data_IF_524329486056
#
_entry.id   IF_524329486056
#
_cell.length_a   1.000
_cell.length_b   1.000
_cell.length_c   1.000
_cell.angle_alpha   90.00
_cell.angle_beta   90.00
_cell.angle_gamma   90.00
#
_symmetry.space_group_name_H-M   'P 1'
#
loop_
_entity.id
_entity.type
_entity.pdbx_description
1 polymer ?
#
# COMPACT_ATOMS: atom_id res chain seq x y z
N UNK A 1 55.74 -18.53 47.71
CA UNK A 1 54.90 -17.70 47.11
C UNK A 1 54.11 -18.28 46.25
N UNK A 2 53.03 -18.52 46.73
CA UNK A 2 52.06 -18.95 45.41
C UNK A 2 51.24 -17.88 44.83
N UNK A 3 51.39 -18.08 43.80
CA UNK A 3 50.49 -17.67 42.52
C UNK A 3 48.94 -18.33 42.53
N UNK A 4 47.77 -16.53 42.94
CA UNK A 4 46.93 -16.58 43.20
C UNK A 4 45.96 -16.37 41.63
N UNK A 5 45.82 -16.93 41.38
CA UNK A 5 44.56 -16.96 39.95
C UNK A 5 43.29 -16.57 40.15
N UNK A 6 43.03 -15.61 39.75
CA UNK A 6 41.79 -14.63 40.14
C UNK A 6 40.69 -15.43 38.35
N UNK A 7 40.35 -16.13 39.02
CA UNK A 7 39.04 -16.75 37.98
C UNK A 7 37.96 -15.61 37.85
N UNK A 8 38.13 -14.56 37.23
CA UNK A 8 37.16 -13.83 36.80
C UNK A 8 35.92 -14.62 35.91
N UNK A 9 34.99 -15.24 36.74
CA UNK A 9 33.96 -15.55 36.45
C UNK A 9 32.77 -14.58 35.43
N UNK A 10 33.07 -14.76 33.71
CA UNK A 10 32.48 -13.89 33.40
C UNK A 10 30.62 -14.49 33.42
N UNK A 11 30.11 -14.02 34.66
CA UNK A 11 28.67 -13.78 35.39
C UNK A 11 28.10 -13.34 34.08
N UNK A 12 27.37 -13.76 32.91
CA UNK A 12 26.17 -13.24 32.13
C UNK A 12 25.22 -13.00 33.32
N UNK A 13 25.59 -11.59 33.44
CA UNK A 13 24.55 -10.75 34.35
C UNK A 13 23.24 -10.95 33.34
N UNK A 14 21.84 -11.39 33.91
CA UNK A 14 20.77 -11.43 33.52
C UNK A 14 19.99 -9.85 33.88
N UNK A 15 19.93 -9.00 32.71
CA UNK A 15 19.88 -7.79 32.62
C UNK A 15 18.30 -7.99 33.33
N UNK A 16 17.99 -6.40 34.48
CA UNK A 16 16.58 -6.36 35.06
C UNK A 16 15.47 -5.90 34.17
N UNK A 17 14.75 -5.70 33.65
CA UNK A 17 13.74 -4.98 33.00
C UNK A 17 13.60 -3.54 33.52
N UNK A 18 13.68 -2.43 32.37
CA UNK A 18 13.56 -1.27 33.01
C UNK A 18 12.24 -1.29 33.21
N UNK A 19 11.67 -0.86 34.14
CA UNK A 19 10.43 -0.24 34.22
C UNK A 19 10.08 1.15 34.05
N UNK A 20 9.15 2.15 33.59
CA UNK A 20 9.14 3.23 34.01
C UNK A 20 7.70 3.74 33.82
N UNK A 21 7.17 3.63 34.91
CA UNK A 21 5.67 3.53 35.26
C UNK A 21 5.13 4.44 36.66
N UNK A 22 3.80 4.89 36.62
CA UNK A 22 3.52 5.87 38.07
C UNK A 22 4.10 7.21 37.80
N UNK A 23 3.67 7.74 36.78
CA UNK A 23 4.00 9.35 36.14
C UNK A 23 5.71 9.27 36.09
N UNK A 24 6.35 8.35 36.21
CA UNK A 24 8.09 8.45 36.10
C UNK A 24 8.26 8.67 34.99
N UNK A 25 9.52 9.42 34.86
CA UNK A 25 10.52 9.92 33.55
C UNK A 25 11.63 9.34 33.96
N UNK A 26 12.30 8.85 32.95
CA UNK A 26 13.52 8.43 32.68
C UNK A 26 14.74 8.68 31.45
N UNK A 27 15.81 9.15 31.51
CA UNK A 27 16.48 10.16 30.54
C UNK A 27 17.75 8.54 30.53
N UNK A 28 18.01 8.05 29.52
CA UNK A 28 18.67 7.73 28.80
C UNK A 28 20.23 8.58 28.29
N UNK A 29 21.40 8.72 28.57
CA UNK A 29 22.13 10.00 28.05
C UNK A 29 23.18 9.07 27.36
N UNK A 30 23.87 7.50 28.14
CA UNK A 30 24.70 6.76 28.32
C UNK A 30 24.19 5.34 27.41
N UNK A 31 25.32 4.78 27.20
CA UNK A 31 25.23 3.06 26.95
C UNK A 31 24.47 2.33 28.22
N UNK A 32 23.09 1.60 27.90
CA UNK A 32 22.54 1.01 28.73
C UNK A 32 21.78 0.01 27.91
N UNK A 33 22.01 -0.91 29.00
CA UNK A 33 21.22 -2.62 28.55
C UNK A 33 20.32 -3.19 29.03
N UNK A 34 19.34 -3.28 28.78
CA UNK A 34 18.23 -3.95 29.79
C UNK A 34 17.49 -5.37 28.67
N UNK A 35 17.19 -6.33 29.92
CA UNK A 35 15.75 -7.38 29.61
C UNK A 35 15.05 -6.95 28.40
N UNK A 36 14.35 -5.72 29.33
CA UNK A 36 12.91 -5.28 28.44
C UNK A 36 12.44 -3.99 28.87
N UNK A 37 12.17 -2.93 27.89
CA UNK A 37 11.60 -1.65 28.56
C UNK A 37 10.41 -1.69 28.42
N UNK A 38 9.83 -1.29 29.34
CA UNK A 38 8.09 -1.46 30.01
C UNK A 38 7.89 0.12 30.36
N UNK A 39 7.08 0.95 29.65
CA UNK A 39 6.36 2.18 29.76
C UNK A 39 5.38 2.14 30.07
N UNK A 40 5.01 2.48 31.07
CA UNK A 40 3.22 2.72 31.12
C UNK A 40 2.78 1.64 31.29
N UNK A 41 3.26 0.61 32.24
CA UNK A 41 2.96 -0.86 32.74
C UNK A 41 1.06 -0.72 32.79
N UNK A 42 1.15 -0.15 34.23
CA UNK A 42 -0.18 0.23 34.70
C UNK A 42 -0.63 1.90 35.13
N UNK A 43 0.38 2.79 34.75
CA UNK A 43 -0.44 4.06 34.20
C UNK A 43 0.89 4.73 33.77
N UNK A 44 0.73 5.88 33.98
CA UNK A 44 2.43 6.57 32.57
C UNK A 44 3.20 6.65 33.27
N UNK A 45 4.14 6.31 31.92
CA UNK A 45 5.86 6.30 32.09
C UNK A 45 5.62 7.28 30.49
N UNK A 46 7.23 7.67 30.79
CA UNK A 46 7.89 8.55 30.01
C UNK A 46 9.32 8.37 29.61
N UNK A 47 10.09 7.82 28.66
CA UNK A 47 11.31 7.07 28.61
C UNK A 47 11.77 8.12 27.34
N UNK A 48 12.81 8.81 28.21
CA UNK A 48 13.76 9.43 26.74
C UNK A 48 14.90 9.22 26.73
N UNK A 49 14.88 8.87 25.30
CA UNK A 49 16.82 8.16 25.17
C UNK A 49 17.25 9.76 24.09
N UNK A 50 18.36 10.24 24.59
CA UNK A 50 18.82 11.50 24.81
C UNK A 50 19.87 11.26 23.48
N UNK A 51 20.62 12.65 22.81
CA UNK A 51 21.42 12.27 22.45
C UNK A 51 23.19 12.07 23.18
N UNK A 52 23.66 10.64 22.30
CA UNK A 52 24.89 10.01 23.42
C UNK A 52 24.06 8.65 24.04
N UNK A 53 22.74 8.70 24.43
CA UNK A 53 21.94 7.74 24.79
C UNK A 53 22.16 6.54 23.90
N UNK A 54 22.08 5.01 24.07
CA UNK A 54 22.20 4.00 23.67
C UNK A 54 21.52 2.85 23.99
N UNK A 55 20.09 2.84 23.84
CA UNK A 55 19.49 1.64 24.73
C UNK A 55 19.31 0.74 24.15
N UNK A 56 19.57 -0.92 24.37
CA UNK A 56 20.23 -2.17 24.00
C UNK A 56 19.59 -2.97 24.68
N UNK A 57 19.00 -4.51 24.03
CA UNK A 57 18.88 -5.21 24.63
C UNK A 57 19.52 -6.33 25.32
N UNK A 58 19.80 -6.67 26.78
CA UNK A 58 20.25 -8.02 26.97
C UNK A 58 20.35 -9.30 26.85
N UNK A 59 19.18 -9.78 27.22
CA UNK A 59 18.40 -10.72 26.73
C UNK A 59 16.32 -10.38 26.57
N UNK A 60 16.30 -11.74 26.61
CA UNK A 60 14.11 -11.73 26.55
C UNK A 60 13.44 -11.17 25.84
N UNK A 61 12.34 -12.06 25.05
CA UNK A 61 10.79 -12.16 24.87
C UNK A 61 10.31 -10.21 24.30
N UNK A 62 10.03 -9.28 24.67
CA UNK A 62 9.83 -8.18 24.27
C UNK A 62 9.47 -7.14 24.70
N UNK A 63 9.45 -5.84 24.40
CA UNK A 63 9.22 -4.56 24.95
C UNK A 63 7.88 -3.76 24.57
N UNK A 64 7.23 -3.13 25.53
CA UNK A 64 6.28 -2.06 25.88
C UNK A 64 5.96 -1.34 25.77
N UNK A 65 5.27 0.30 25.16
CA UNK A 65 5.06 1.14 25.24
C UNK A 65 3.13 1.23 25.98
N UNK A 66 2.58 1.45 26.71
CA UNK A 66 1.15 1.31 27.15
C UNK A 66 0.74 0.04 27.17
N UNK A 67 1.21 -0.58 28.17
CA UNK A 67 0.56 -2.32 28.30
C UNK A 67 -0.56 -2.69 28.33
N UNK A 68 -1.14 -2.25 29.58
CA UNK A 68 -2.47 -2.31 30.13
C UNK A 68 -3.66 -1.42 29.91
N UNK A 69 -4.77 -1.69 29.81
CA UNK A 69 -6.39 -0.88 29.80
C UNK A 69 -5.81 0.26 30.68
N UNK A 70 -6.21 1.31 30.07
CA UNK A 70 -6.12 2.80 30.98
C UNK A 70 -4.97 3.43 31.03
N UNK A 71 -3.87 2.50 30.68
CA UNK A 71 -1.95 3.06 30.90
C UNK A 71 -1.42 3.83 29.66
N UNK A 72 -0.74 4.45 29.76
CA UNK A 72 -0.48 5.30 28.90
C UNK A 72 1.76 5.20 29.02
N UNK A 73 2.10 5.12 27.72
CA UNK A 73 3.57 4.85 27.64
C UNK A 73 3.69 5.65 26.57
N UNK A 74 5.16 6.84 27.01
CA UNK A 74 5.49 7.38 25.88
C UNK A 74 7.28 7.40 25.94
N UNK A 75 7.64 7.07 24.30
CA UNK A 75 9.24 7.16 24.14
C UNK A 75 9.70 8.09 23.34
N UNK A 76 10.19 8.90 23.59
CA UNK A 76 11.18 9.81 22.87
C UNK A 76 12.60 9.02 22.66
N UNK A 77 12.74 9.42 21.39
CA UNK A 77 14.08 8.52 20.87
C UNK A 77 14.44 10.45 20.49
N UNK A 78 15.62 10.81 20.88
CA UNK A 78 15.75 12.63 20.53
C UNK A 78 17.19 12.29 20.10
N UNK A 79 17.70 11.92 18.62
CA UNK A 79 19.12 12.03 18.91
C UNK A 79 20.33 10.54 19.24
N UNK A 80 19.09 9.65 20.32
CA UNK A 80 19.61 8.56 20.11
C UNK A 80 19.73 7.52 19.66
N UNK A 81 19.53 6.18 20.14
CA UNK A 81 19.84 5.13 19.82
C UNK A 81 19.04 3.82 20.64
N UNK A 82 17.89 3.28 20.28
CA UNK A 82 17.29 1.93 20.69
C UNK A 82 17.36 1.06 19.76
N UNK A 83 17.47 -0.07 20.20
CA UNK A 83 18.13 -1.37 19.42
C UNK A 83 17.73 -2.43 20.15
N UNK A 84 16.37 -2.85 19.20
CA UNK A 84 15.37 -4.15 19.88
C UNK A 84 16.12 -5.34 19.31
N UNK A 85 17.40 -5.61 18.99
CA UNK A 85 17.48 -7.27 18.79
C UNK A 85 18.68 -7.49 20.16
N UNK A 86 18.69 -8.69 20.31
CA UNK A 86 19.65 -9.46 21.54
C UNK A 86 20.96 -9.38 21.36
N UNK A 87 21.98 -9.97 21.91
CA UNK A 87 23.04 -10.60 21.77
C UNK A 87 23.32 -11.51 21.17
N UNK A 88 22.38 -11.68 20.32
CA UNK A 88 22.49 -13.10 19.06
C UNK A 88 22.19 -12.57 17.72
N UNK A 89 22.29 -10.94 18.01
CA UNK A 89 21.08 -10.11 16.61
C UNK A 89 19.82 -10.71 16.30
N UNK A 90 19.64 -11.08 17.10
CA UNK A 90 17.57 -12.16 16.66
C UNK A 90 16.96 -10.91 17.13
N UNK A 91 15.98 -10.18 16.24
CA UNK A 91 14.85 -9.17 16.29
C UNK A 91 14.12 -10.01 17.42
N UNK A 92 13.72 -8.87 18.38
CA UNK A 92 12.87 -8.96 19.15
C UNK A 92 11.43 -7.31 18.99
N UNK A 93 10.22 -8.28 19.68
CA UNK A 93 8.78 -7.65 19.60
C UNK A 93 8.76 -6.53 20.37
N UNK A 94 8.52 -5.03 19.49
CA UNK A 94 7.94 -3.79 20.02
C UNK A 94 6.40 -3.76 20.28
N UNK A 95 5.87 -3.61 21.43
CA UNK A 95 4.21 -3.86 21.00
C UNK A 95 4.29 -1.78 21.77
N UNK A 96 3.77 -1.14 20.64
CA UNK A 96 3.15 0.51 20.64
C UNK A 96 1.11 0.26 21.12
N UNK A 97 1.00 0.43 22.06
CA UNK A 97 -0.13 0.49 22.25
C UNK A 97 -0.44 -1.02 22.58
N UNK A 98 -0.08 -2.11 23.68
CA UNK A 98 -0.41 -3.39 23.83
C UNK A 98 -2.25 -3.40 23.76
N UNK A 99 -2.71 -2.94 25.24
CA UNK A 99 -4.30 -2.59 25.63
C UNK A 99 -4.42 -1.38 26.39
N UNK A 100 -3.41 -0.66 26.12
CA UNK A 100 -3.10 0.94 26.88
C UNK A 100 -3.09 2.03 25.42
N UNK A 101 -2.45 3.10 25.76
CA UNK A 101 -2.26 3.81 25.14
C UNK A 101 -0.59 3.86 25.12
N UNK A 102 0.00 4.07 23.83
CA UNK A 102 1.41 4.07 23.50
C UNK A 102 1.82 4.98 22.29
N UNK A 103 2.95 5.68 22.72
CA UNK A 103 4.02 6.64 21.98
C UNK A 103 5.05 6.31 21.83
N UNK A 104 5.70 6.33 20.87
CA UNK A 104 7.07 6.30 20.45
C UNK A 104 7.30 7.85 19.37
N UNK A 105 8.33 8.26 20.05
CA UNK A 105 8.25 9.52 18.99
C UNK A 105 10.19 9.26 18.49
N UNK A 106 10.70 9.47 17.32
CA UNK A 106 11.82 9.55 16.80
C UNK A 106 12.01 10.74 16.01
N UNK A 107 12.90 11.56 16.81
CA UNK A 107 13.06 13.04 16.58
C UNK A 107 14.69 13.24 16.52
N UNK A 108 14.89 14.30 16.01
CA UNK A 108 16.13 14.92 16.22
C UNK A 108 17.60 13.77 15.90
N UNK A 109 17.66 13.15 14.59
CA UNK A 109 17.83 12.12 14.34
C UNK A 109 18.45 11.37 15.58
N UNK A 110 17.38 10.82 15.75
CA UNK A 110 17.21 9.29 16.73
C UNK A 110 16.68 8.15 15.76
N UNK A 111 17.40 7.10 16.27
CA UNK A 111 17.87 5.73 15.48
C UNK A 111 17.20 4.54 16.47
N UNK A 112 15.62 4.21 15.88
CA UNK A 112 15.10 2.85 16.41
C UNK A 112 15.61 1.34 15.63
N UNK A 113 15.73 0.42 15.93
CA UNK A 113 16.11 -0.73 15.19
C UNK A 113 15.40 -1.43 15.97
N UNK A 114 13.63 -1.96 15.81
CA UNK A 114 12.59 -1.76 16.38
C UNK A 114 12.18 -3.35 15.97
N UNK A 115 13.01 -4.39 15.64
CA UNK A 115 12.83 -5.43 15.41
C UNK A 115 11.34 -6.18 14.76
N UNK A 116 10.57 -6.51 15.15
CA UNK A 116 8.75 -6.98 15.55
C UNK A 116 8.24 -6.29 15.94
N UNK A 117 7.93 -5.30 15.04
CA UNK A 117 7.11 -3.71 15.54
C UNK A 117 5.20 -4.10 15.46
N UNK A 118 4.46 -3.56 16.18
CA UNK A 118 3.21 -3.90 16.70
C UNK A 118 2.43 -2.74 17.12
N UNK A 119 1.62 -1.76 16.63
CA UNK A 119 1.08 -0.93 16.74
C UNK A 119 -0.71 -1.27 16.78
N UNK A 120 -1.10 -0.79 18.55
CA UNK A 120 -2.93 -1.55 18.53
C UNK A 120 -2.54 -3.19 19.01
N UNK A 121 -1.06 -3.98 19.78
CA UNK A 121 -1.39 -5.02 19.52
C UNK A 121 -2.04 -6.24 20.16
N UNK A 122 -3.34 -5.56 21.04
CA UNK A 122 -4.76 -6.12 21.56
C UNK A 122 -5.45 -5.50 21.16
N UNK A 123 -6.86 -5.91 21.14
CA UNK A 123 -7.77 -4.96 21.33
C UNK A 123 -7.94 -4.36 22.35
N UNK A 124 -8.95 -2.71 21.44
CA UNK A 124 -8.76 -1.46 22.58
C UNK A 124 -7.19 -0.87 22.79
N UNK A 125 -6.53 -1.33 22.53
CA UNK A 125 -4.90 -1.07 22.50
C UNK A 125 -4.69 0.10 20.85
N UNK A 126 -4.34 0.94 21.53
CA UNK A 126 -3.53 2.27 20.87
C UNK A 126 -2.24 2.76 20.68
N UNK A 127 -1.86 2.71 19.44
CA UNK A 127 -0.40 2.45 19.46
C UNK A 127 0.20 3.66 18.14
N UNK A 128 0.79 4.16 18.39
CA UNK A 128 1.49 5.89 17.51
C UNK A 128 3.09 5.84 17.46
N UNK A 129 3.20 5.88 16.25
CA UNK A 129 4.24 6.31 15.96
C UNK A 129 4.28 7.39 15.19
N UNK A 130 5.60 7.88 16.03
CA UNK A 130 6.09 9.93 14.80
C UNK A 130 7.64 9.61 14.65
N UNK A 131 7.77 9.82 13.04
CA UNK A 131 9.21 9.64 12.80
C UNK A 131 9.30 10.76 11.94
N UNK A 132 10.03 11.46 12.89
CA UNK A 132 9.96 13.82 12.08
C UNK A 132 11.53 13.71 12.23
N UNK A 133 11.38 14.28 10.92
CA UNK A 133 12.82 15.43 10.82
C UNK A 133 13.74 14.31 10.12
N UNK A 134 14.56 15.43 9.68
CA UNK A 134 16.23 14.63 8.50
C UNK A 134 17.10 13.99 9.56
N UNK A 135 16.88 12.46 9.09
CA UNK A 135 18.04 11.76 9.38
C UNK A 135 17.62 10.93 10.93
N UNK A 136 16.46 11.36 10.90
CA UNK A 136 15.47 9.94 11.80
C UNK A 136 15.38 8.80 11.13
N UNK A 137 15.34 8.00 12.32
CA UNK A 137 15.78 6.78 11.27
C UNK A 137 14.41 5.54 11.93
N UNK A 138 13.67 4.88 11.95
CA UNK A 138 12.84 3.87 11.84
C UNK A 138 13.38 2.42 10.93
N UNK A 139 13.99 1.21 11.51
CA UNK A 139 14.06 -0.07 10.88
C UNK A 139 13.70 -0.97 11.74
N UNK A 140 12.32 -2.16 10.77
CA UNK A 140 12.07 -3.07 11.49
C UNK A 140 11.93 -4.23 10.70
N UNK A 141 12.08 -5.19 10.89
CA UNK A 141 11.42 -6.13 10.12
C UNK A 141 10.15 -6.80 9.49
N UNK A 142 9.21 -6.40 10.74
CA UNK A 142 7.80 -7.07 10.85
C UNK A 142 7.29 -6.08 10.96
N UNK A 143 6.30 -5.00 10.31
CA UNK A 143 5.32 -4.22 11.00
C UNK A 143 3.73 -3.49 10.53
N UNK A 144 3.24 -4.29 12.07
CA UNK A 144 2.13 -4.33 12.04
C UNK A 144 1.46 -3.03 12.24
N UNK A 145 0.82 -2.39 11.85
CA UNK A 145 0.14 -1.32 12.10
C UNK A 145 -1.52 -1.00 12.12
N UNK A 146 -1.99 -1.06 13.55
CA UNK A 146 -3.34 -1.82 14.14
C UNK A 146 -3.68 -3.18 13.71
N UNK A 147 -2.67 -4.07 14.72
CA UNK A 147 -3.01 -5.25 14.49
C UNK A 147 -3.88 -6.12 15.00
N UNK A 148 -4.30 -5.70 16.54
CA UNK A 148 -5.66 -6.03 17.09
C UNK A 148 -6.56 -5.08 17.86
N UNK A 149 -5.93 -4.05 17.77
CA UNK A 149 -6.51 -2.61 17.95
C UNK A 149 -6.09 -1.76 17.08
N UNK A 150 -6.24 -0.31 17.09
CA UNK A 150 -5.75 1.12 16.73
C UNK A 150 -4.09 1.27 16.13
N UNK A 151 -3.74 1.53 15.05
CA UNK A 151 -2.71 1.45 14.77
C UNK A 151 -2.07 3.02 14.02
N UNK A 152 -1.03 3.98 14.79
CA UNK A 152 -1.01 4.80 13.84
C UNK A 152 0.80 5.14 13.43
N UNK A 153 1.27 5.08 11.94
CA UNK A 153 2.63 6.01 11.86
C UNK A 153 2.17 6.91 10.94
N UNK A 154 3.24 7.90 11.44
CA UNK A 154 3.07 9.20 11.08
C UNK A 154 4.80 9.31 10.25
N UNK A 155 5.27 9.46 9.35
CA UNK A 155 6.30 10.06 8.83
C UNK A 155 6.63 11.43 7.88
N UNK A 156 7.30 12.22 8.32
CA UNK A 156 7.01 13.61 8.59
C UNK A 156 8.51 14.50 8.30
N UNK A 157 8.59 15.47 7.36
CA UNK A 157 9.44 16.25 7.25
C UNK A 157 10.80 15.98 7.32
N UNK A 158 11.23 14.87 6.26
CA UNK A 158 11.86 14.04 6.03
C UNK A 158 12.15 12.62 6.68
N UNK A 159 11.35 12.39 7.65
CA UNK A 159 11.67 10.78 8.15
C UNK A 159 11.72 9.70 7.35
N UNK A 160 12.41 8.44 8.09
CA UNK A 160 12.98 7.58 7.14
C UNK A 160 12.81 6.81 7.87
N UNK A 161 11.55 5.72 7.20
CA UNK A 161 11.46 4.05 7.86
C UNK A 161 11.47 2.86 6.60
N UNK A 162 12.26 1.90 7.23
CA UNK A 162 12.35 0.69 6.22
C UNK A 162 11.72 -0.60 7.10
N UNK A 163 10.93 -1.24 6.19
CA UNK A 163 10.40 -2.80 6.75
C UNK A 163 10.88 -3.74 5.52
N UNK A 164 11.46 -4.93 6.01
CA UNK A 164 12.20 -5.60 5.25
C UNK A 164 11.55 -7.26 5.38
N UNK A 165 10.69 -7.76 6.10
CA UNK A 165 9.88 -9.03 5.79
C UNK A 165 8.25 -8.55 5.84
N UNK A 166 7.40 -7.86 5.79
CA UNK A 166 6.52 -7.70 5.81
C UNK A 166 5.34 -6.21 6.29
N UNK A 167 4.69 -5.77 5.62
CA UNK A 167 4.07 -4.04 6.53
C UNK A 167 2.76 -4.65 6.06
N UNK A 168 1.66 -4.45 6.98
CA UNK A 168 -0.03 -4.72 7.15
C UNK A 168 -0.26 -3.98 7.96
N UNK A 169 -0.88 -3.41 7.32
CA UNK A 169 -2.32 -1.93 7.80
C UNK A 169 -3.89 -2.78 8.20
N UNK A 170 -4.42 -3.00 9.78
CA UNK A 170 -5.45 -3.29 9.95
C UNK A 170 -5.44 -5.04 9.59
N UNK A 171 -4.43 -5.74 10.39
CA UNK A 171 -4.34 -7.17 10.31
C UNK A 171 -5.29 -7.93 10.45
N UNK A 172 -6.13 -7.75 11.42
CA UNK A 172 -6.94 -8.68 12.34
C UNK A 172 -8.64 -7.97 12.32
N UNK A 173 -9.69 -8.89 12.26
CA UNK A 173 -10.92 -8.49 11.96
C UNK A 173 -11.29 -6.96 13.27
N UNK A 174 -11.83 -6.07 12.61
CA UNK A 174 -12.05 -4.91 13.75
C UNK A 174 -10.56 -3.80 13.71
N UNK A 175 -9.65 -4.20 13.65
CA UNK A 175 -8.55 -3.43 13.52
C UNK A 175 -8.42 -2.86 12.36
N UNK A 176 -7.52 -1.20 13.09
CA UNK A 176 -7.54 -0.28 12.45
C UNK A 176 -5.78 -0.04 12.08
N UNK A 177 -5.40 0.46 11.12
CA UNK A 177 -4.31 0.50 11.10
C UNK A 177 -4.33 2.36 9.72
N UNK A 178 -3.57 2.99 10.52
CA UNK A 178 -3.52 4.33 9.59
C UNK A 178 -1.61 4.69 9.16
N UNK A 179 -1.66 4.84 7.95
CA UNK A 179 -0.03 5.45 7.86
C UNK A 179 0.03 6.63 7.07
N UNK A 180 0.45 7.54 7.59
CA UNK A 180 0.75 9.14 6.71
C UNK A 180 1.90 9.40 6.48
N UNK A 181 2.18 9.19 4.99
CA UNK A 181 3.53 10.10 5.01
C UNK A 181 3.73 11.62 4.25
N UNK A 182 4.24 12.38 4.46
CA UNK A 182 4.47 13.77 4.08
C UNK A 182 5.43 14.41 4.10
N UNK A 183 5.77 15.55 3.53
CA UNK A 183 6.77 16.43 3.59
C UNK A 183 7.81 16.02 3.04
N UNK A 184 8.13 14.93 2.37
CA UNK A 184 9.69 14.59 2.57
C UNK A 184 9.78 13.37 2.76
N UNK A 185 9.16 12.84 3.99
CA UNK A 185 9.25 11.56 4.92
C UNK A 185 9.14 10.38 3.82
N UNK A 186 10.13 9.39 3.89
CA UNK A 186 10.30 8.38 3.10
C UNK A 186 9.82 7.02 3.67
N UNK A 187 9.41 5.98 2.87
CA UNK A 187 8.97 4.75 3.78
C UNK A 187 9.47 3.51 2.46
N UNK A 188 10.58 2.68 2.92
CA UNK A 188 11.08 1.92 1.98
C UNK A 188 10.87 -0.14 2.67
N UNK A 189 9.89 -0.14 1.59
CA UNK A 189 9.03 -1.34 2.10
C UNK A 189 9.84 -2.61 0.66
N UNK A 190 10.86 -3.47 1.36
CA UNK A 190 11.86 -4.34 0.50
C UNK A 190 12.41 -4.83 1.07
N UNK A 191 12.97 -6.69 0.63
CA UNK A 191 13.70 -7.37 0.75
C UNK A 191 14.71 -6.95 -0.18
N UNK A 192 16.12 -7.64 -0.10
CA UNK A 192 16.90 -8.22 -1.44
C UNK A 192 16.75 -9.34 -1.64
N UNK A 193 16.48 -10.37 -0.88
CA UNK A 193 16.57 -11.68 -1.14
C UNK A 193 15.32 -12.17 -1.74
N UNK A 194 14.09 -11.52 -1.03
CA UNK A 194 12.79 -11.70 -1.33
C UNK A 194 11.89 -11.24 -2.22
N UNK A 195 11.04 -11.28 -3.16
CA UNK A 195 9.66 -10.03 -2.72
C UNK A 195 8.80 -9.87 -1.48
N UNK A 196 8.93 -8.69 -0.93
CA UNK A 196 7.78 -8.77 0.52
C UNK A 196 6.48 -8.56 -0.17
N UNK A 197 5.30 -7.92 0.84
CA UNK A 197 4.28 -7.57 0.90
C UNK A 197 3.42 -6.58 1.59
N UNK A 198 2.93 -5.39 1.23
CA UNK A 198 2.94 -4.39 1.69
C UNK A 198 1.21 -4.71 1.86
N UNK A 199 0.45 -4.87 2.69
CA UNK A 199 -0.93 -5.27 2.70
C UNK A 199 -1.61 -4.00 3.27
N UNK A 200 -2.47 -3.29 2.75
CA UNK A 200 -3.70 -2.15 3.40
C UNK A 200 -5.17 -2.74 3.32
N UNK A 201 -5.62 -2.87 4.76
CA UNK A 201 -6.67 -3.69 4.98
C UNK A 201 -6.81 -5.56 4.75
N UNK A 202 -6.15 -5.78 5.84
CA UNK A 202 -5.86 -7.65 5.52
C UNK A 202 -6.59 -7.97 6.04
N UNK A 203 -7.28 -7.84 7.24
CA UNK A 203 -8.69 -8.64 7.66
C UNK A 203 -9.55 -7.44 8.43
N UNK A 204 -8.91 -6.24 8.89
CA UNK A 204 -9.27 -5.40 9.39
C UNK A 204 -9.41 -4.19 7.98
N UNK A 205 -9.49 -2.83 8.85
CA UNK A 205 -9.51 -1.21 8.45
C UNK A 205 -8.02 -1.43 8.09
N UNK A 206 -7.57 -0.69 6.86
CA UNK A 206 -5.93 -0.13 6.28
C UNK A 206 -6.45 1.04 5.53
N UNK A 207 -5.59 2.14 6.03
CA UNK A 207 -5.22 3.49 5.35
C UNK A 207 -3.95 3.98 5.23
N UNK A 208 -3.58 3.99 4.16
CA UNK A 208 -2.40 4.82 3.55
C UNK A 208 -2.83 6.41 3.14
N UNK A 209 -1.67 7.05 3.41
CA UNK A 209 -2.05 8.33 3.11
C UNK A 209 -0.62 8.81 2.55
N UNK A 210 -0.35 9.38 1.53
CA UNK A 210 0.90 9.96 0.86
C UNK A 210 0.33 11.33 -0.20
N UNK A 211 0.90 12.36 0.64
CA UNK A 211 0.36 13.65 0.18
C UNK A 211 1.96 14.65 0.55
N UNK A 212 1.56 15.74 0.54
CA UNK A 212 2.68 17.03 0.40
C UNK A 212 3.83 16.04 0.08
N UNK A 213 4.17 15.32 -0.95
CA UNK A 213 5.91 15.61 -1.52
C UNK A 213 6.22 13.92 -0.63
N UNK A 214 5.44 13.14 0.05
CA UNK A 214 5.87 11.67 0.51
C UNK A 214 5.93 10.99 -0.24
N UNK A 215 7.04 10.06 -0.01
CA UNK A 215 7.81 8.70 -0.90
C UNK A 215 7.68 7.42 0.04
N UNK A 216 6.85 6.47 -1.36
CA UNK A 216 6.74 5.14 -0.35
C UNK A 216 7.32 4.39 -1.59
N UNK A 217 8.47 3.28 -1.37
CA UNK A 217 8.55 2.27 -2.33
C UNK A 217 8.29 1.19 -1.73
N UNK A 218 7.51 -0.25 -2.43
CA UNK A 218 6.72 -1.00 -2.38
C UNK A 218 7.17 -2.15 -2.99
N UNK A 219 7.40 -3.65 -2.86
CA UNK A 219 7.64 -4.80 -3.62
C UNK A 219 5.96 -4.99 -4.00
N UNK A 220 5.60 -6.28 -3.63
CA UNK A 220 3.82 -6.27 -4.21
C UNK A 220 2.84 -5.49 -3.03
N UNK A 221 1.90 -4.88 -3.56
CA UNK A 221 1.56 -4.30 -2.57
C UNK A 221 -0.39 -4.70 -3.22
N UNK A 222 -1.25 -4.95 -1.96
CA UNK A 222 -1.76 -5.68 -1.79
C UNK A 222 -3.03 -4.95 -1.06
N UNK A 223 -4.29 -4.27 -1.59
CA UNK A 223 -5.27 -3.84 -1.15
C UNK A 223 -6.83 -4.60 -0.91
N UNK A 224 -7.19 -4.83 0.80
CA UNK A 224 -8.44 -5.67 0.66
C UNK A 224 -7.90 -6.66 0.21
N UNK A 225 -7.33 -7.17 1.40
CA UNK A 225 -6.42 -8.38 1.51
C UNK A 225 -6.64 -9.91 1.43
N UNK A 226 -7.83 -9.47 2.43
CA UNK A 226 -9.05 -10.96 2.57
C UNK A 226 -10.36 -10.44 2.48
N UNK A 227 -11.16 -11.76 2.43
CA UNK A 227 -12.63 -11.24 2.46
C UNK A 227 -13.15 -10.19 3.24
N UNK A 228 -12.95 -10.10 4.86
CA UNK A 228 -13.60 -8.82 5.47
C UNK A 228 -12.76 -7.76 5.20
N UNK A 229 -11.34 -7.60 4.56
CA UNK A 229 -10.46 -6.71 4.30
C UNK A 229 -10.51 -5.56 3.73
N UNK A 230 -10.67 -4.09 4.51
CA UNK A 230 -10.78 -2.75 3.71
C UNK A 230 -9.46 -1.85 3.49
N UNK A 231 -9.06 -1.90 2.78
CA UNK A 231 -8.44 -1.14 2.26
C UNK A 231 -8.47 0.34 1.55
N UNK A 232 -7.61 1.17 1.82
CA UNK A 232 -7.76 2.35 0.99
C UNK A 232 -6.33 2.75 1.02
N UNK A 233 -5.84 3.34 -0.32
CA UNK A 233 -4.29 4.13 -0.88
C UNK A 233 -4.84 4.96 -1.14
N UNK A 234 -4.43 6.56 -0.37
CA UNK A 234 -4.50 7.67 -1.27
C UNK A 234 -3.06 8.66 -1.53
N UNK A 235 -2.84 8.86 -2.63
CA UNK A 235 -1.44 9.52 -3.17
C UNK A 235 -2.20 10.63 -3.54
N UNK A 236 -1.51 11.92 -3.43
CA UNK A 236 -2.09 13.25 -3.67
C UNK A 236 -0.79 14.09 -3.48
N UNK A 237 -1.45 15.00 -4.40
CA UNK A 237 -0.36 16.59 -4.35
C UNK A 237 1.06 16.29 -5.06
N UNK A 238 1.00 17.03 -5.41
CA UNK A 238 2.58 17.30 -6.40
C UNK A 238 3.71 16.86 -5.96
N UNK A 239 4.40 15.89 -6.68
CA UNK A 239 5.96 15.09 -6.31
C UNK A 239 5.14 13.78 -4.87
N UNK A 240 4.10 13.49 -4.52
CA UNK A 240 3.39 12.37 -3.54
C UNK A 240 3.42 11.58 -4.58
N UNK A 241 4.42 9.92 -4.61
CA UNK A 241 4.40 9.26 -5.05
C UNK A 241 5.00 7.50 -4.35
N UNK A 242 3.93 6.95 -4.52
CA UNK A 242 4.48 5.25 -4.77
C UNK A 242 5.30 4.70 -5.72
N UNK A 243 6.10 3.90 -5.33
CA UNK A 243 6.80 3.05 -6.49
C UNK A 243 6.33 1.65 -6.13
N UNK A 244 5.83 0.72 -6.74
CA UNK A 244 5.35 -0.72 -6.47
C UNK A 244 6.04 -1.71 -7.55
N UNK A 245 6.08 -2.98 -7.45
CA UNK A 245 6.30 -4.29 -8.34
C UNK A 245 5.55 -4.44 -9.06
N UNK A 246 4.40 -4.81 -7.64
CA UNK A 246 3.21 -5.74 -8.29
C UNK A 246 2.05 -4.92 -7.46
N UNK A 247 0.31 -4.42 -8.06
CA UNK A 247 -0.42 -4.22 -7.33
C UNK A 247 -1.69 -5.11 -7.39
N UNK A 248 -2.23 -5.12 -6.14
CA UNK A 248 -3.59 -5.82 -6.25
C UNK A 248 -4.84 -5.02 -5.56
N UNK A 249 -5.41 -4.69 -6.34
CA UNK A 249 -6.66 -3.92 -5.43
C UNK A 249 -7.81 -4.93 -5.34
N UNK A 250 -8.65 -4.45 -3.84
CA UNK A 250 -9.78 -6.10 -4.08
C UNK A 250 -9.27 -7.38 -4.63
N UNK A 251 -8.33 -7.68 -3.28
CA UNK A 251 -7.68 -9.19 -3.49
C UNK A 251 -8.52 -10.14 -3.32
N UNK A 252 -8.94 -10.22 -1.66
CA UNK A 252 -10.25 -10.65 -1.95
C UNK A 252 -11.00 -9.93 -0.98
N UNK A 253 -10.90 -9.25 -0.79
CA UNK A 253 -12.01 -8.04 0.10
C UNK A 253 -11.95 -6.69 -0.93
N UNK A 254 -12.48 -5.43 0.04
CA UNK A 254 -12.77 -4.59 -0.78
C UNK A 254 -11.66 -3.65 -1.15
N UNK A 255 -10.95 -3.10 -2.01
CA UNK A 255 -9.96 -2.15 -1.78
C UNK A 255 -9.90 -0.92 -2.76
N UNK A 256 -9.92 0.30 -2.20
CA UNK A 256 -9.89 1.88 -3.20
C UNK A 256 -8.40 1.93 -2.89
N UNK A 257 -8.23 2.82 -4.46
CA UNK A 257 -7.51 3.25 -4.48
C UNK A 257 -7.26 4.60 -5.23
N UNK A 258 -7.10 5.66 -4.66
CA UNK A 258 -6.90 7.14 -4.81
C UNK A 258 -5.96 7.88 -5.35
N UNK A 259 -6.05 8.48 -6.90
CA UNK A 259 -5.03 9.45 -6.85
C UNK A 259 -5.36 10.47 -7.77
N UNK A 260 -4.99 11.84 -7.09
CA UNK A 260 -5.22 12.96 -7.49
C UNK A 260 -4.25 13.86 -7.12
N UNK A 261 -4.41 15.07 -7.60
CA UNK A 261 -4.12 16.42 -6.91
C UNK A 261 -2.22 16.34 -7.52
N UNK A 262 -2.40 15.76 -8.99
CA UNK A 262 -0.80 15.51 -9.53
C UNK A 262 -0.29 14.20 -8.75
N UNK A 263 -0.51 13.83 -7.47
CA UNK A 263 -0.26 12.26 -7.40
C UNK A 263 0.03 11.93 -8.36
N UNK A 264 1.32 10.64 -7.70
CA UNK A 264 1.63 9.61 -8.66
C UNK A 264 1.99 8.84 -8.11
N UNK A 265 1.68 7.55 -9.08
CA UNK A 265 1.55 5.48 -8.97
C UNK A 265 2.79 4.89 -10.29
N UNK A 266 3.97 4.90 -9.87
CA UNK A 266 4.69 4.01 -10.63
C UNK A 266 4.95 2.09 -10.15
N UNK A 267 4.27 1.97 -11.53
CA UNK A 267 4.04 0.40 -11.28
C UNK A 267 4.84 -0.37 -12.22
N UNK A 268 5.62 -1.36 -11.73
CA UNK A 268 7.07 -1.95 -12.65
C UNK A 268 6.58 -2.68 -13.45
N UNK A 269 5.30 -3.73 -13.12
CA UNK A 269 5.31 -4.62 -13.70
C UNK A 269 3.79 -4.70 -14.18
N UNK A 270 3.01 -5.26 -13.52
CA UNK A 270 1.26 -5.67 -14.00
C UNK A 270 0.69 -5.07 -12.41
N UNK A 271 -0.81 -4.91 -12.49
CA UNK A 271 -1.94 -4.86 -11.39
C UNK A 271 -3.60 -5.48 -11.95
N UNK A 272 -3.80 -5.67 -10.82
CA UNK A 272 -5.32 -6.51 -10.67
C UNK A 272 -5.99 -6.16 -9.77
N UNK A 273 -7.13 -5.71 -10.36
CA UNK A 273 -8.56 -4.77 -9.81
C UNK A 273 -9.56 -5.81 -9.36
N UNK A 274 -10.41 -5.87 -8.28
CA UNK A 274 -11.14 -7.16 -8.69
C UNK A 274 -10.62 -8.93 -8.81
N UNK A 275 -9.52 -9.02 -7.88
CA UNK A 275 -8.68 -10.35 -8.14
C UNK A 275 -9.42 -11.16 -8.38
N UNK A 276 -10.21 -11.75 -7.33
CA UNK A 276 -10.87 -12.70 -6.76
C UNK A 276 -12.21 -12.95 -6.55
N UNK A 277 -13.21 -14.07 -7.37
CA UNK A 277 -14.65 -14.11 -7.18
C UNK A 277 -15.39 -12.89 -5.69
N UNK A 278 -16.11 -12.92 -5.85
CA UNK A 278 -16.44 -11.86 -4.43
C UNK A 278 -15.65 -10.78 -4.17
N UNK A 279 -14.87 -10.19 -4.95
CA UNK A 279 -13.89 -8.95 -4.12
C UNK A 279 -14.46 -8.01 -4.88
N UNK A 280 -14.17 -6.58 -4.36
CA UNK A 280 -14.27 -5.35 -5.19
C UNK A 280 -13.53 -4.58 -5.24
N UNK A 281 -12.46 -4.25 -6.31
CA UNK A 281 -11.57 -3.21 -6.31
C UNK A 281 -12.02 -1.81 -7.26
N UNK A 282 -11.65 -0.96 -6.61
CA UNK A 282 -12.23 0.58 -7.27
C UNK A 282 -10.35 1.22 -6.94
N UNK A 283 -10.33 1.67 -8.26
CA UNK A 283 -9.19 2.68 -8.69
C UNK A 283 -9.84 4.19 -9.67
N UNK A 284 -9.60 5.38 -8.58
CA UNK A 284 -9.78 7.14 -9.04
C UNK A 284 -9.08 7.11 -9.61
N UNK A 285 -9.02 7.81 -10.46
CA UNK A 285 -7.34 8.61 -11.16
C UNK A 285 -8.48 10.12 -11.70
N UNK A 286 -8.04 10.80 -10.76
CA UNK A 286 -8.84 12.13 -10.71
C UNK A 286 -7.59 13.70 -10.80
N UNK A 287 -8.40 14.65 -10.80
CA UNK A 287 -7.29 16.05 -10.82
C UNK A 287 -5.62 15.74 -10.98
N UNK A 288 -5.56 15.19 -12.67
CA UNK A 288 -4.39 15.25 -12.87
C UNK A 288 -2.94 14.00 -12.11
N UNK A 289 -4.00 13.51 -11.21
CA UNK A 289 -3.28 12.32 -11.09
C UNK A 289 -2.74 11.15 -12.14
N UNK A 290 -2.01 10.49 -11.65
CA UNK A 290 -1.25 9.54 -12.83
C UNK A 290 -0.78 8.64 -12.20
N UNK A 291 -1.48 7.49 -13.21
CA UNK A 291 -0.81 6.10 -12.78
C UNK A 291 -0.35 5.44 -14.04
N UNK A 292 1.06 5.19 -13.86
CA UNK A 292 2.02 5.16 -14.68
C UNK A 292 2.80 3.87 -14.79
N UNK A 293 2.87 2.77 -15.28
CA UNK A 293 3.51 1.68 -15.84
C UNK A 293 5.20 1.45 -16.10
N UNK A 294 6.20 1.27 -15.52
CA UNK A 294 7.56 1.58 -15.77
C UNK A 294 8.26 0.43 -16.35
N UNK A 295 8.18 -0.28 -17.29
CA UNK A 295 8.61 -1.42 -17.95
C UNK A 295 9.01 -1.86 -19.27
N UNK A 296 10.05 -2.66 -19.57
CA UNK A 296 10.34 -3.33 -20.64
C UNK A 296 9.72 -4.07 -21.51
N UNK A 297 9.01 -4.31 -22.44
CA UNK A 297 7.98 -5.10 -22.50
C UNK A 297 6.58 -5.82 -22.46
N UNK A 298 5.79 -6.02 -22.78
CA UNK A 298 4.29 -6.29 -22.65
C UNK A 298 3.80 -7.31 -21.63
N UNK A 299 4.78 -8.34 -21.82
CA UNK A 299 4.10 -9.67 -21.12
C UNK A 299 4.08 -8.93 -19.47
N UNK A 300 5.36 -7.75 -18.82
CA UNK A 300 4.80 -7.41 -17.76
C UNK A 300 4.25 -6.49 -17.46
N UNK A 301 3.39 -5.86 -18.41
CA UNK A 301 2.72 -4.30 -18.25
C UNK A 301 1.33 -4.69 -18.87
N UNK A 302 0.50 -4.72 -17.70
CA UNK A 302 -0.72 -5.48 -17.99
C UNK A 302 -1.93 -4.64 -17.16
N UNK A 303 -3.37 -4.23 -17.22
CA UNK A 303 -3.89 -4.29 -16.11
C UNK A 303 -4.70 -5.32 -16.23
N UNK A 304 -5.61 -5.75 -15.34
CA UNK A 304 -6.90 -6.49 -15.33
C UNK A 304 -8.25 -5.49 -14.06
N UNK A 305 -9.09 -5.55 -14.88
CA UNK A 305 -9.80 -4.46 -14.11
C UNK A 305 -11.38 -5.92 -14.15
N UNK A 306 -11.57 -6.45 -13.28
CA UNK A 306 -12.09 -7.35 -12.90
C UNK A 306 -11.67 -9.12 -13.24
N UNK A 307 -10.70 -9.20 -12.36
CA UNK A 307 -9.68 -10.51 -13.15
C UNK A 307 -10.79 -11.42 -12.85
N UNK A 308 -11.04 -11.55 -11.29
CA UNK A 308 -12.35 -12.92 -11.71
C UNK A 308 -13.30 -12.05 -10.45
N UNK A 309 -13.52 -11.14 -9.67
CA UNK A 309 -14.15 -10.03 -9.07
C UNK A 309 -14.75 -9.05 -9.95
N UNK A 310 -15.12 -7.94 -9.02
CA UNK A 310 -15.86 -6.54 -9.43
C UNK A 310 -14.45 -5.61 -9.61
N UNK A 311 -13.94 -4.91 -10.64
CA UNK A 311 -12.87 -4.12 -10.71
C UNK A 311 -13.94 -3.16 -11.45
N UNK A 312 -13.25 -1.85 -10.78
CA UNK A 312 -13.43 -0.46 -11.53
C UNK A 312 -12.71 0.58 -11.56
N UNK A 313 -12.10 0.91 -12.98
CA UNK A 313 -11.30 1.92 -13.28
C UNK A 313 -12.10 3.48 -13.68
N UNK A 314 -11.63 4.49 -12.98
CA UNK A 314 -12.62 5.89 -13.14
C UNK A 314 -11.64 6.87 -13.61
N UNK A 315 -11.35 7.46 -14.50
CA UNK A 315 -10.39 8.25 -15.03
C UNK A 315 -11.03 9.49 -16.09
N UNK A 316 -11.05 10.41 -14.44
CA UNK A 316 -11.91 11.83 -14.58
C UNK A 316 -10.73 13.07 -14.46
N UNK A 317 -11.24 14.62 -14.62
CA UNK A 317 -10.58 15.79 -14.25
C UNK A 317 -9.26 15.87 -14.32
N UNK A 318 -9.00 15.69 -15.60
CA UNK A 318 -7.21 15.56 -16.38
C UNK A 318 -6.59 14.48 -15.43
N UNK A 319 -7.58 13.37 -14.69
CA UNK A 319 -6.74 12.22 -14.61
C UNK A 319 -5.81 11.29 -16.07
N UNK A 320 -4.78 10.76 -15.46
CA UNK A 320 -3.97 10.27 -16.66
C UNK A 320 -3.62 8.44 -16.17
N UNK A 321 -3.84 7.76 -17.31
CA UNK A 321 -3.38 5.98 -17.08
C UNK A 321 -2.35 5.95 -18.14
N UNK A 322 -1.03 5.66 -18.17
CA UNK A 322 -0.33 4.95 -18.57
C UNK A 322 0.07 4.15 -18.36
N UNK A 323 -0.37 2.44 -19.56
CA UNK A 323 -0.44 1.24 -19.10
C UNK A 323 0.27 0.44 -20.09
N UNK A 324 0.99 -0.90 -19.61
CA UNK A 324 0.45 -1.42 -21.01
C UNK A 324 -0.64 -2.32 -21.76
N UNK A 325 -1.27 -3.45 -21.52
CA UNK A 325 -2.76 -3.89 -21.77
C UNK A 325 -3.25 -3.98 -20.71
N UNK A 326 -4.65 -3.26 -21.51
CA UNK A 326 -6.00 -3.13 -20.14
C UNK A 326 -6.82 -4.37 -20.66
N UNK A 327 -7.07 -5.06 -19.68
CA UNK A 327 -8.43 -6.37 -19.72
C UNK A 327 -9.15 -6.23 -18.84
N UNK A 328 -10.45 -6.18 -19.25
CA UNK A 328 -11.66 -5.85 -18.51
C UNK A 328 -12.53 -6.88 -18.51
N UNK A 329 -12.80 -7.30 -17.34
CA UNK A 329 -13.80 -8.40 -17.61
C UNK A 329 -12.59 -10.52 -18.01
N UNK A 330 -11.66 -10.20 -17.01
CA UNK A 330 -10.65 -11.29 -17.75
C UNK A 330 -11.30 -12.66 -17.65
N UNK A 331 -12.02 -13.16 -16.50
CA UNK A 331 -12.17 -14.66 -16.12
C UNK A 331 -13.61 -14.84 -16.41
N UNK A 332 -14.40 -15.77 -16.24
CA UNK A 332 -15.62 -16.18 -16.46
C UNK A 332 -16.66 -15.49 -15.42
N UNK A 333 -16.53 -15.11 -14.13
CA UNK A 333 -16.91 -14.23 -13.01
C UNK A 333 -16.76 -13.23 -13.00
N UNK A 334 -15.05 -12.74 -13.62
CA UNK A 334 -14.90 -11.18 -13.72
C UNK A 334 -15.97 -9.95 -14.32
N UNK A 335 -15.94 -8.97 -13.42
CA UNK A 335 -17.03 -7.72 -13.93
C UNK A 335 -16.02 -6.37 -13.96
N UNK A 336 -15.41 -5.68 -15.02
CA UNK A 336 -14.53 -5.12 -15.00
C UNK A 336 -15.33 -4.09 -15.68
N UNK A 337 -15.26 -2.55 -14.94
CA UNK A 337 -15.81 -1.24 -15.60
C UNK A 337 -14.64 -0.41 -15.61
N UNK A 338 -14.82 0.53 -17.32
CA UNK A 338 -13.18 1.57 -16.94
C UNK A 338 -14.63 2.30 -17.65
N UNK A 339 -14.26 3.89 -17.13
CA UNK A 339 -14.76 5.45 -16.73
C UNK A 339 -14.02 6.11 -17.33
N UNK A 340 -13.78 6.80 -18.71
CA UNK A 340 -12.78 7.96 -18.76
C UNK A 340 -13.96 9.53 -19.03
N UNK A 341 -14.07 10.12 -18.61
CA UNK A 341 -14.78 11.42 -18.75
C UNK A 341 -14.21 12.83 -18.45
N UNK A 342 -14.66 13.71 -19.04
CA UNK A 342 -14.01 15.14 -18.68
C UNK A 342 -12.81 14.98 -20.04
N UNK A 343 -12.72 16.36 -20.08
CA UNK A 343 -11.36 16.61 -21.07
C UNK A 343 -10.44 17.01 -20.68
N UNK A 344 -9.14 16.00 -21.02
CA UNK A 344 -8.36 15.77 -21.43
C UNK A 344 -7.83 14.43 -19.84
N UNK A 345 -8.81 14.36 -19.50
CA UNK A 345 -8.66 12.97 -19.01
C UNK A 345 -8.57 11.84 -20.04
N UNK A 346 -7.00 10.68 -19.96
CA UNK A 346 -6.78 9.76 -20.90
C UNK A 346 -6.20 9.00 -20.49
N UNK A 347 -6.63 7.26 -20.92
CA UNK A 347 -5.59 6.26 -21.19
C UNK A 347 -5.41 6.41 -22.15
N UNK A 348 -3.71 5.99 -21.86
CA UNK A 348 -2.78 5.25 -22.83
C UNK A 348 -2.13 4.13 -22.67
N UNK A 349 -2.93 3.37 -23.40
CA UNK A 349 -2.26 1.95 -23.39
C UNK A 349 -1.98 0.98 -24.58
N UNK A 350 -1.26 -0.24 -24.47
CA UNK A 350 -0.77 -1.20 -25.57
C UNK A 350 -1.59 -1.46 -26.21
N UNK A 351 -3.05 -1.67 -26.08
CA UNK A 351 -3.92 -2.84 -26.37
C UNK A 351 -5.13 -2.88 -25.13
N UNK A 352 -6.80 -2.98 -25.62
CA UNK A 352 -7.66 -2.37 -24.64
C UNK A 352 -8.96 -4.04 -25.42
N UNK A 353 -8.79 -4.88 -24.41
CA UNK A 353 -9.72 -6.13 -24.50
C UNK A 353 -11.05 -6.19 -23.49
N UNK A 354 -11.82 -5.89 -23.98
CA UNK A 354 -13.00 -5.96 -22.99
C UNK A 354 -13.90 -7.33 -23.01
N UNK A 355 -14.25 -8.08 -21.97
CA UNK A 355 -15.23 -9.67 -22.11
C UNK A 355 -14.19 -10.56 -22.63
N UNK A 356 -13.34 -10.70 -21.96
CA UNK A 356 -11.88 -11.50 -21.98
C UNK A 356 -13.35 -13.19 -22.11
N UNK A 357 -12.85 -13.96 -21.05
CA UNK A 357 -14.21 -15.07 -20.31
C UNK A 357 -15.19 -14.66 -19.83
N UNK A 358 -15.10 -13.18 -19.12
CA UNK A 358 -16.25 -12.43 -18.63
C UNK A 358 -17.11 -10.94 -19.12
N UNK A 359 -17.32 -10.02 -18.24
CA UNK A 359 -17.94 -9.21 -18.71
C UNK A 359 -16.70 -7.77 -18.27
N UNK A 360 -17.23 -7.31 -19.71
CA UNK A 360 -16.23 -5.69 -19.78
C UNK A 360 -17.05 -4.68 -20.25
N UNK A 361 -17.17 -3.42 -19.35
CA UNK A 361 -17.71 -2.48 -20.26
C UNK A 361 -16.73 -1.35 -20.04
N UNK A 362 -16.41 -0.38 -20.94
CA UNK A 362 -16.03 0.75 -21.46
C UNK A 362 -16.80 1.86 -21.81
N UNK A 363 -17.07 3.00 -20.42
CA UNK A 363 -17.57 4.50 -20.83
C UNK A 363 -16.83 5.41 -21.05
N UNK A 364 -16.92 6.21 -22.30
CA UNK A 364 -15.81 7.10 -22.62
C UNK A 364 -16.88 8.05 -22.76
N UNK A 365 -16.70 9.58 -22.05
CA UNK A 365 -17.91 10.85 -21.78
C UNK A 365 -16.64 12.03 -22.08
N UNK A 366 -17.62 13.19 -22.35
CA UNK A 366 -17.30 14.28 -22.01
C UNK A 366 -15.93 15.01 -22.57
N UNK A 367 -15.57 14.58 -23.42
CA UNK A 367 -14.43 14.72 -24.14
C UNK A 367 -13.01 13.78 -23.31
N UNK A 368 -13.36 13.06 -22.82
CA UNK A 368 -12.66 12.02 -22.61
C UNK A 368 -12.03 10.86 -23.37
N UNK A 369 -10.71 10.65 -22.98
CA UNK A 369 -10.03 9.92 -24.11
C UNK A 369 -9.06 8.87 -23.92
N UNK A 370 -9.38 7.60 -24.88
CA UNK A 370 -8.41 6.21 -24.86
C UNK A 370 -8.09 5.69 -25.94
N UNK A 371 -6.68 5.85 -25.78
CA UNK A 371 -5.50 5.92 -27.13
C UNK A 371 -4.84 4.35 -26.65
N UNK A 372 -5.25 3.25 -27.77
CA UNK A 372 -4.57 2.01 -27.48
C UNK A 372 -3.62 1.97 -28.70
N UNK A 373 -2.64 1.93 -28.51
CA UNK A 373 -1.75 1.44 -29.16
C UNK A 373 -0.88 0.15 -29.85
N UNK A 374 -1.99 -0.68 -29.34
CA UNK A 374 -1.36 -2.02 -30.08
C UNK A 374 -3.00 -2.43 -29.86
N UNK A 375 -3.05 -4.16 -30.46
CA UNK A 375 -4.43 -4.63 -30.69
C UNK A 375 -5.45 -4.36 -29.60
N UNK A 376 -7.12 -4.54 -30.03
CA UNK A 376 -8.05 -4.44 -28.97
C UNK A 376 -9.09 -5.15 -29.57
N UNK A 377 -9.89 -5.95 -28.71
CA UNK A 377 -10.82 -6.69 -28.82
C UNK A 377 -12.06 -6.50 -27.67
N UNK A 378 -13.16 -6.82 -28.70
CA UNK A 378 -14.79 -6.76 -27.51
C UNK A 378 -15.28 -7.96 -27.68
N UNK A 379 -15.60 -9.20 -26.67
CA UNK A 379 -16.03 -9.97 -26.71
C UNK A 379 -15.07 -11.15 -27.01
N UNK A 380 -13.89 -11.94 -26.29
CA UNK A 380 -12.84 -12.16 -27.18
C UNK A 380 -13.64 -13.67 -26.75
N UNK A 381 -13.48 -14.67 -25.85
CA UNK A 381 -13.87 -15.73 -25.39
C UNK A 381 -14.95 -15.98 -25.29
N UNK A 382 -15.88 -17.37 -25.75
CA UNK A 382 -16.99 -17.93 -25.76
C UNK A 382 -18.10 -17.42 -24.60
N UNK A 383 -17.49 -17.17 -23.89
CA UNK A 383 -18.75 -16.20 -22.35
C UNK A 383 -18.45 -14.54 -22.42
N UNK A 384 -17.54 -14.27 -23.33
CA UNK A 384 -16.73 -13.05 -23.16
C UNK A 384 -18.14 -11.97 -23.55
N UNK A 385 -18.00 -11.04 -22.82
CA UNK A 385 -19.16 -9.41 -23.76
C UNK A 385 -18.20 -8.43 -22.85
N UNK A 386 -17.85 -7.86 -24.26
CA UNK A 386 -17.23 -6.56 -23.75
C UNK A 386 -18.04 -5.56 -24.73
N UNK A 387 -18.57 -4.30 -24.11
CA UNK A 387 -19.27 -3.33 -24.07
C UNK A 387 -18.61 -2.11 -24.26
N UNK A 388 -18.85 -1.05 -25.02
CA UNK A 388 -18.82 0.46 -25.38
C UNK A 388 -19.71 1.26 -25.34
N UNK A 389 -19.13 2.09 -25.23
CA UNK A 389 -20.43 3.34 -24.84
C UNK A 389 -19.54 4.74 -25.14
N UNK A 390 -19.45 4.79 -26.23
CA UNK A 390 -18.80 6.57 -26.41
C UNK A 390 -19.75 7.70 -26.97
N UNK A 391 -19.73 8.88 -25.67
CA UNK A 391 -21.10 9.68 -26.05
C UNK A 391 -20.52 11.29 -25.87
N UNK A 392 -21.17 12.04 -25.77
CA UNK A 392 -20.97 13.22 -25.57
C UNK A 392 -19.22 14.08 -25.98
N UNK A 393 -18.43 13.88 -26.84
CA UNK A 393 -17.99 14.23 -27.65
C UNK A 393 -16.35 13.25 -27.39
N UNK A 394 -16.43 12.05 -26.08
CA UNK A 394 -15.73 11.40 -26.13
C UNK A 394 -14.85 10.78 -27.31
N UNK A 395 -13.93 9.79 -27.16
CA UNK A 395 -13.07 9.09 -28.12
C UNK A 395 -12.12 7.93 -27.49
N UNK A 396 -12.61 7.16 -28.31
CA UNK A 396 -11.08 6.11 -28.34
C UNK A 396 -10.62 5.69 -29.69
N UNK A 397 -9.19 5.85 -29.76
CA UNK A 397 -8.18 5.76 -30.89
C UNK A 397 -7.91 4.64 -30.46
N UNK A 398 -7.73 3.85 -32.22
CA UNK A 398 -6.62 2.63 -31.86
C UNK A 398 -5.73 3.01 -32.86
N UNK A 399 -4.34 2.56 -32.56
CA UNK A 399 -2.93 2.45 -33.42
C UNK A 399 -3.69 2.00 -34.90
N UNK A 400 -3.05 2.90 -36.01
CA UNK A 400 -3.33 2.98 -37.32
C UNK A 400 -3.12 1.54 -37.90
N UNK A 401 -1.71 1.45 -37.57
CA UNK A 401 -1.08 -0.46 -37.66
C UNK A 401 -1.83 -1.43 -37.47
N UNK A 402 -3.08 -1.41 -36.35
CA UNK A 402 -3.21 -2.68 -35.61
C UNK A 402 -4.71 -2.72 -35.67
N UNK A 403 -4.86 -4.51 -35.57
CA UNK A 403 -6.47 -4.53 -35.64
C UNK A 403 -7.36 -4.39 -34.04
N UNK A 404 -8.63 -4.06 -34.55
CA UNK A 404 -9.59 -3.95 -33.76
C UNK A 404 -10.36 -5.33 -33.93
N UNK A 405 -10.74 -6.36 -33.36
CA UNK A 405 -11.45 -7.40 -33.63
C UNK A 405 -12.80 -7.17 -32.70
N UNK A 406 -13.96 -7.44 -33.19
CA UNK A 406 -15.88 -7.15 -32.41
C UNK A 406 -16.19 -8.40 -32.65
N UNK A 407 -16.31 -9.11 -31.52
CA UNK A 407 -17.10 -10.59 -31.41
C UNK A 407 -16.09 -11.37 -32.06
N UNK A 408 -14.74 -11.73 -30.97
CA UNK A 408 -14.29 -12.74 -31.45
C UNK A 408 -14.32 -14.45 -31.76
N UNK A 409 -14.91 -14.55 -30.07
CA UNK A 409 -15.78 -15.97 -29.72
C UNK A 409 -16.94 -15.69 -29.13
N UNK A 410 -16.89 -14.42 -28.49
CA UNK A 410 -18.24 -13.75 -27.21
C UNK A 410 -18.98 -12.93 -28.31
N UNK A 411 -19.49 -11.67 -27.23
CA UNK A 411 -20.55 -10.89 -27.81
C UNK A 411 -19.18 -9.42 -27.42
N UNK A 412 -19.56 -8.69 -28.72
CA UNK A 412 -18.84 -7.45 -28.42
C UNK A 412 -19.86 -6.05 -29.23
N UNK A 413 -20.31 -5.27 -28.47
CA UNK A 413 -21.06 -4.23 -28.50
C UNK A 413 -20.10 -2.97 -28.82
N UNK A 414 -20.63 -2.37 -29.86
CA UNK A 414 -19.96 -0.72 -29.62
C UNK A 414 -21.08 0.23 -29.67
N UNK A 415 -21.13 1.32 -29.11
CA UNK A 415 -22.21 2.16 -29.30
C UNK A 415 -22.04 3.09 -29.76
N UNK A 416 -22.01 4.23 -30.04
CA UNK A 416 -21.69 5.45 -30.11
C UNK A 416 -22.68 6.39 -30.56
N UNK A 417 -23.34 8.02 -29.56
CA UNK A 417 -23.80 8.78 -29.59
C UNK A 417 -23.24 9.90 -29.37
N UNK A 418 -24.42 10.93 -29.73
CA UNK A 418 -23.95 12.48 -28.44
C UNK A 418 -22.78 12.60 -29.02
N UNK A 419 -22.08 12.57 -30.26
CA UNK A 419 -20.72 13.48 -31.05
C UNK A 419 -19.71 12.54 -30.39
N UNK A 420 -19.83 11.40 -29.90
CA UNK A 420 -18.67 10.10 -29.53
C UNK A 420 -18.16 9.86 -30.77
N UNK A 421 -16.73 9.30 -30.66
CA UNK A 421 -15.75 8.93 -31.82
C UNK A 421 -15.01 7.47 -31.59
N UNK A 422 -15.35 6.91 -32.32
CA UNK A 422 -14.30 5.43 -32.34
C UNK A 422 -13.49 5.99 -33.97
N UNK A 423 -11.89 5.26 -33.57
CA UNK A 423 -11.26 5.88 -34.98
C UNK A 423 -10.18 4.55 -35.04
N UNK A 424 -10.64 3.87 -35.48
CA UNK A 424 -9.35 2.48 -36.39
C UNK A 424 -9.43 2.45 -37.68
N UNK A 425 -8.30 1.54 -38.44
CA UNK A 425 -7.70 1.72 -39.53
C UNK A 425 -8.27 0.02 -39.76
N UNK A 426 -8.36 -0.83 -39.21
CA UNK A 426 -8.38 -2.03 -39.30
C UNK A 426 -9.37 -2.54 -38.39
N UNK A 427 -10.54 -2.61 -38.84
CA UNK A 427 -11.64 -3.33 -38.12
C UNK A 427 -11.81 -4.35 -38.48
N UNK A 428 -11.86 -5.79 -37.57
CA UNK A 428 -12.70 -6.96 -38.07
C UNK A 428 -13.80 -7.77 -37.33
N UNK A 429 -14.92 -7.72 -38.04
CA UNK A 429 -16.07 -8.44 -37.42
C UNK A 429 -16.32 -9.87 -37.46
N UNK A 430 -16.11 -10.54 -36.15
CA UNK A 430 -16.25 -12.11 -36.42
C UNK A 430 -17.93 -12.70 -36.20
N UNK A 431 -18.10 -13.01 -37.15
CA UNK A 431 -20.04 -13.18 -36.93
C UNK A 431 -20.32 -14.92 -36.16
N UNK A 432 -21.08 -14.34 -34.96
CA UNK A 432 -21.42 -15.55 -34.77
C UNK A 432 -22.46 -14.48 -33.51
N UNK A 433 -22.30 -13.13 -33.05
CA UNK A 433 -23.37 -12.76 -32.79
C UNK A 433 -23.42 -11.21 -32.47
N UNK A 434 -23.98 -10.15 -32.61
CA UNK A 434 -23.25 -8.74 -32.74
C UNK A 434 -24.60 -7.72 -32.57
N UNK A 435 -24.73 -6.28 -32.34
CA UNK A 435 -25.69 -5.47 -32.85
C UNK A 435 -24.65 -4.30 -32.29
N UNK A 436 -24.55 -3.69 -33.88
CA UNK A 436 -23.94 -2.39 -34.15
C UNK A 436 -24.93 -1.63 -34.04
N UNK A 437 -24.95 -0.23 -33.40
CA UNK A 437 -26.18 0.90 -33.92
C UNK A 437 -25.21 1.98 -33.63
N UNK A 438 -25.20 2.56 -34.73
CA UNK A 438 -24.92 4.30 -35.05
C UNK A 438 -25.99 4.70 -35.02
N UNK A 439 -26.11 5.50 -34.12
CA UNK A 439 -27.47 6.79 -34.27
C UNK A 439 -26.86 8.00 -34.56
#
# INVERSE_FOLDING_TARGET
MTLGVLLALSGSASGASLEVDNDQITNIDTDVAYDAYLVGWYGTGVLNILAGGNASLTTITTSVIGANEDSEGTVNVLGGTWRLYDSGNNARPLNVGQSGTGTLNIKQKGHVDGGYLRLGSSTGGVGTVNVEGEDSVLTTELFEIGSYGTGSLNITDKGYVTSSIVAILGYQAGSNGQVVVEKGGEWLIKNNDSSIEFQIGNQGTGEATIREGGLITAENTIIGGNATGIGTLNVQDQDSVITVRRLYNGYFGNGTLNISNNGLINNKEYSLVGVQDGSHGVVNVTDKGHWNFLGTGEAFRYIYIGDAGDGELNVSREGKVDSGIITAGMKETGTGNITVKDKNSVITNLGTNLGYDGHGEMNISNEGLVVSNGGSSLGYGETGVGNVSITTGGMWEVNKNVYTTIGVAGVGNLNISDGGKFVSQNITFWAIKQAVSAH
#
